data_IF_312078802183
#
_entry.id   IF_312078802183
#
_cell.length_a   1.000
_cell.length_b   1.000
_cell.length_c   1.000
_cell.angle_alpha   90.00
_cell.angle_beta   90.00
_cell.angle_gamma   90.00
#
_symmetry.space_group_name_H-M   'P 1'
#
loop_
_entity.id
_entity.type
_entity.pdbx_description
1 polymer ?
#
# COMPACT_ATOMS: atom_id res chain seq x y z
N UNK A 1 12.79 0.31 -14.63
CA UNK A 1 13.69 -0.29 -13.84
C UNK A 1 13.78 -0.76 -12.35
N UNK A 2 13.01 -0.68 -11.89
CA UNK A 2 13.28 -1.08 -10.23
C UNK A 2 12.79 -2.39 -9.95
N UNK A 3 11.97 -3.14 -10.87
CA UNK A 3 11.52 -4.17 -10.89
C UNK A 3 12.43 -5.75 -10.86
N UNK A 4 14.17 -4.99 -11.85
CA UNK A 4 14.87 -6.17 -11.97
C UNK A 4 15.39 -6.62 -10.76
N UNK A 5 15.50 -5.29 -10.06
CA UNK A 5 16.37 -5.35 -8.18
C UNK A 5 15.17 -5.89 -7.55
N UNK A 6 14.11 -6.39 -7.54
CA UNK A 6 13.64 -7.40 -6.77
C UNK A 6 13.01 -8.87 -7.33
N UNK A 7 13.47 -8.72 -8.77
CA UNK A 7 13.15 -10.21 -9.00
C UNK A 7 14.63 -10.96 -9.40
N UNK A 8 15.70 -10.05 -9.12
CA UNK A 8 17.03 -10.78 -9.12
C UNK A 8 17.72 -10.44 -7.84
N UNK A 9 18.23 -11.60 -7.68
CA UNK A 9 18.94 -11.83 -6.32
C UNK A 9 19.74 -11.69 -5.44
N UNK A 10 20.78 -11.26 -7.50
CA UNK A 10 21.65 -10.87 -6.82
C UNK A 10 21.98 -9.19 -6.79
N UNK A 11 21.35 -8.72 -6.77
CA UNK A 11 21.08 -6.87 -6.78
C UNK A 11 20.37 -7.42 -5.04
N UNK A 12 20.04 -8.41 -3.97
CA UNK A 12 19.02 -8.18 -2.63
C UNK A 12 20.33 -7.85 -1.57
N UNK A 13 21.87 -7.78 -1.59
CA UNK A 13 22.75 -7.15 -0.99
C UNK A 13 22.81 -5.56 -0.67
N UNK A 14 22.71 -5.30 -2.14
CA UNK A 14 22.61 -3.76 -1.82
C UNK A 14 20.95 -3.64 -1.65
N UNK A 15 19.99 -4.06 -1.75
CA UNK A 15 18.90 -3.58 -1.42
C UNK A 15 18.91 -3.81 0.52
N UNK A 16 19.68 -5.22 0.96
CA UNK A 16 19.77 -4.98 2.59
C UNK A 16 20.65 -4.17 2.91
N UNK A 17 21.61 -3.73 2.16
CA UNK A 17 21.99 -2.19 2.79
C UNK A 17 21.24 -1.29 3.15
N UNK A 18 20.95 -1.04 1.86
CA UNK A 18 19.51 -0.02 2.01
C UNK A 18 18.51 0.14 3.41
N UNK A 19 17.77 -0.95 2.97
CA UNK A 19 16.80 -1.18 3.93
C UNK A 19 17.66 -1.14 5.62
N UNK A 20 18.48 -1.86 6.04
CA UNK A 20 19.25 -1.98 7.29
C UNK A 20 19.72 -0.37 7.62
N UNK A 21 20.01 0.51 6.54
CA UNK A 21 20.60 1.67 6.49
C UNK A 21 19.62 2.41 7.14
N UNK A 22 18.78 2.92 6.54
CA UNK A 22 17.37 3.37 6.09
C UNK A 22 16.70 3.31 7.70
N UNK A 23 15.99 2.13 8.10
CA UNK A 23 15.67 1.55 8.90
C UNK A 23 16.36 1.87 10.21
N UNK A 24 17.43 1.79 10.44
CA UNK A 24 18.62 2.34 11.60
C UNK A 24 18.68 3.30 11.81
N UNK A 25 18.76 4.49 10.94
CA UNK A 25 18.99 6.04 11.20
C UNK A 25 17.44 6.50 11.56
N UNK A 26 16.33 5.86 11.43
CA UNK A 26 14.96 6.03 11.69
C UNK A 26 14.73 5.22 12.84
N UNK A 27 15.22 4.72 13.18
CA UNK A 27 14.31 3.26 13.85
C UNK A 27 13.78 3.58 15.20
N UNK A 28 14.58 5.03 16.53
CA UNK A 28 13.95 5.50 17.01
C UNK A 28 12.92 6.85 16.73
N UNK A 29 12.79 7.29 15.69
CA UNK A 29 12.40 8.72 15.35
C UNK A 29 10.90 8.44 15.73
N UNK A 30 10.03 9.49 16.66
CA UNK A 30 8.91 8.91 16.64
C UNK A 30 7.94 9.95 15.62
N UNK A 31 8.68 10.48 14.57
CA UNK A 31 7.48 11.07 13.85
C UNK A 31 7.25 10.01 12.26
N UNK A 32 8.09 8.64 12.57
CA UNK A 32 7.79 7.49 12.08
C UNK A 32 6.62 6.60 12.59
N UNK A 33 5.34 6.42 11.57
CA UNK A 33 4.28 5.60 12.61
C UNK A 33 3.80 4.10 12.56
N UNK A 34 4.84 3.73 11.10
CA UNK A 34 4.60 2.51 11.02
C UNK A 34 5.77 2.46 9.63
N UNK A 35 6.62 0.66 9.66
CA UNK A 35 7.20 0.91 8.32
C UNK A 35 6.37 -0.34 7.32
N UNK A 36 6.27 0.27 6.27
CA UNK A 36 5.67 -0.60 5.24
C UNK A 36 6.95 -1.13 4.15
N UNK A 37 7.09 -2.48 4.66
CA UNK A 37 8.20 -3.12 4.07
C UNK A 37 8.35 -3.12 2.23
N UNK A 38 7.49 -3.32 1.92
CA UNK A 38 7.04 -4.17 0.90
C UNK A 38 5.55 -3.32 0.05
N UNK A 39 5.59 -2.45 -1.17
CA UNK A 39 4.13 -2.19 -1.41
C UNK A 39 4.03 -3.93 -2.49
N UNK A 40 2.56 -4.24 -2.39
CA UNK A 40 1.39 -5.06 -2.77
C UNK A 40 2.76 -6.07 -3.51
N UNK A 41 3.01 -6.82 -2.44
CA UNK A 41 3.80 -7.88 -3.04
C UNK A 41 3.33 -9.38 -3.93
N UNK A 42 4.22 -9.59 -5.03
CA UNK A 42 3.10 -10.44 -6.60
C UNK A 42 2.57 -9.78 -6.95
N UNK A 43 2.53 -7.95 -7.19
CA UNK A 43 1.81 -7.06 -8.16
C UNK A 43 2.78 -7.23 -9.26
N UNK A 44 3.20 -8.18 -10.21
CA UNK A 44 4.08 -7.94 -11.41
C UNK A 44 3.60 -9.09 -12.12
N UNK A 45 4.22 -8.72 -12.88
CA UNK A 45 4.57 -10.36 -14.09
C UNK A 45 5.00 -11.67 -14.06
N UNK A 46 5.63 -11.19 -12.62
CA UNK A 46 6.33 -13.20 -12.55
C UNK A 46 6.24 -12.89 -10.68
N UNK A 47 4.92 -13.02 -10.43
CA UNK A 47 4.28 -13.08 -8.76
C UNK A 47 5.37 -14.09 -7.92
N UNK A 48 6.04 -15.72 -8.50
CA UNK A 48 6.98 -15.85 -6.98
C UNK A 48 8.26 -15.28 -6.95
N UNK A 49 8.48 -14.62 -8.35
CA UNK A 49 10.33 -13.95 -7.80
C UNK A 49 10.14 -12.81 -6.93
N UNK A 50 9.42 -12.05 -6.88
CA UNK A 50 8.96 -11.14 -5.30
C UNK A 50 8.65 -11.90 -4.22
N UNK A 51 8.70 -13.50 -3.41
CA UNK A 51 8.86 -14.14 -2.83
C UNK A 51 10.10 -13.71 -2.03
N UNK A 52 11.24 -13.95 -2.85
CA UNK A 52 12.46 -14.23 -2.00
C UNK A 52 13.04 -12.79 -1.80
N UNK A 53 12.68 -12.07 -1.84
CA UNK A 53 13.11 -10.86 -1.37
C UNK A 53 11.92 -9.97 -0.31
N UNK A 54 10.38 -10.53 -0.46
CA UNK A 54 9.33 -10.15 0.57
C UNK A 54 9.97 -10.82 1.91
N UNK A 55 10.48 -12.72 2.12
CA UNK A 55 10.83 -12.92 3.10
C UNK A 55 12.40 -11.84 3.67
N UNK A 56 13.04 -11.54 2.70
CA UNK A 56 14.37 -11.22 3.24
C UNK A 56 14.31 -9.94 3.83
N UNK A 57 13.39 -9.10 3.32
CA UNK A 57 12.75 -7.47 3.86
C UNK A 57 12.32 -7.57 5.03
N UNK A 58 11.32 -8.78 5.50
CA UNK A 58 10.72 -8.83 6.91
C UNK A 58 11.90 -9.17 7.88
N UNK A 59 13.03 -10.37 7.42
CA UNK A 59 13.83 -10.67 8.75
C UNK A 59 14.60 -9.60 8.42
N UNK A 60 15.41 -8.56 7.35
CA UNK A 60 16.03 -7.62 7.72
C UNK A 60 15.50 -6.19 8.58
N UNK A 61 14.59 -6.25 8.48
CA UNK A 61 13.41 -5.34 9.53
C UNK A 61 13.60 -5.54 11.05
N UNK A 62 13.24 -7.15 11.21
CA UNK A 62 13.94 -7.38 12.41
C UNK A 62 15.09 -7.17 13.08
N UNK A 63 16.15 -8.00 12.16
CA UNK A 63 17.70 -7.49 12.55
C UNK A 63 17.58 -6.28 13.26
N UNK A 64 17.11 -5.00 12.73
CA UNK A 64 17.04 -3.79 12.85
C UNK A 64 16.18 -3.34 14.20
N UNK A 65 15.37 -4.23 14.32
CA UNK A 65 14.59 -3.74 15.55
C UNK A 65 13.72 -2.32 15.66
N UNK A 66 13.18 -1.87 14.67
CA UNK A 66 12.89 -0.53 15.19
C UNK A 66 12.20 -0.09 16.21
N UNK A 67 11.58 0.21 17.11
CA UNK A 67 10.55 0.93 17.91
C UNK A 67 9.00 1.25 17.30
N UNK A 68 8.92 1.41 16.21
CA UNK A 68 7.67 1.23 15.38
C UNK A 68 7.22 -0.36 14.52
N UNK A 69 6.27 -0.41 14.53
CA UNK A 69 5.50 -1.40 14.13
C UNK A 69 5.72 -1.50 12.83
N UNK A 70 6.32 -2.99 11.82
CA UNK A 70 6.52 -3.26 10.31
C UNK A 70 5.39 -3.93 10.15
N UNK A 71 5.01 -3.94 8.36
CA UNK A 71 4.20 -4.12 8.02
C UNK A 71 4.34 -4.11 6.24
N UNK A 72 3.43 -5.32 5.58
CA UNK A 72 3.37 -5.29 4.64
C UNK A 72 1.62 -5.07 4.21
N UNK A 73 1.03 -4.51 3.58
CA UNK A 73 -0.16 -4.67 2.55
C UNK A 73 -0.29 -5.61 2.07
N UNK A 74 -1.72 -6.13 2.48
CA UNK A 74 -2.80 -7.37 2.12
C UNK A 74 -3.82 -6.43 1.05
N UNK A 75 -3.56 -7.41 -0.22
CA UNK A 75 -4.12 -6.01 -1.33
C UNK A 75 -4.91 -7.19 -2.36
N UNK A 76 -4.43 -8.61 -2.52
CA UNK A 76 -5.30 -9.75 -3.21
C UNK A 76 -5.75 -10.61 -2.19
N UNK A 77 -6.61 -11.54 -2.57
CA UNK A 77 -6.92 -12.94 -2.29
C UNK A 77 -5.78 -13.84 -2.05
N UNK A 78 -4.99 -14.01 -2.31
CA UNK A 78 -3.69 -14.95 -2.30
C UNK A 78 -4.02 -15.53 -1.06
N UNK A 79 -4.47 -16.20 -0.39
CA UNK A 79 -4.37 -16.86 0.75
C UNK A 79 -2.91 -17.21 1.27
N UNK A 80 -2.00 -17.58 0.61
CA UNK A 80 -0.56 -17.87 1.07
C UNK A 80 0.05 -16.37 1.46
N UNK A 81 0.28 -15.44 0.32
CA UNK A 81 0.67 -14.48 0.68
C UNK A 81 -0.37 -13.99 1.61
N UNK A 82 -1.52 -13.81 2.20
CA UNK A 82 -1.91 -12.84 3.26
C UNK A 82 -1.47 -13.42 4.73
N UNK A 83 -1.42 -14.90 4.26
CA UNK A 83 -1.35 -15.87 5.81
C UNK A 83 0.39 -15.36 6.10
N UNK A 84 1.15 -15.29 4.79
CA UNK A 84 2.55 -14.78 5.29
C UNK A 84 2.62 -13.18 5.41
N UNK A 85 2.34 -12.70 5.38
CA UNK A 85 1.86 -11.11 5.51
C UNK A 85 1.04 -10.81 6.86
N UNK A 86 -0.10 -11.30 7.01
CA UNK A 86 -0.16 -11.33 8.44
C UNK A 86 0.46 -12.06 9.76
N UNK A 87 1.39 -12.94 9.31
CA UNK A 87 1.94 -13.64 10.58
C UNK A 87 3.31 -12.88 10.73
N UNK A 88 3.82 -12.29 9.95
CA UNK A 88 4.79 -11.73 9.86
C UNK A 88 4.65 -10.11 10.54
N UNK A 89 3.38 -9.23 10.10
CA UNK A 89 3.31 -8.00 10.66
C UNK A 89 3.18 -7.60 12.29
N UNK A 90 3.24 -6.79 12.45
CA UNK A 90 2.80 -5.80 14.16
C UNK A 90 1.33 -5.54 13.82
N UNK A 91 1.02 -4.71 12.85
CA UNK A 91 -0.34 -4.21 12.73
C UNK A 91 -0.67 -4.82 11.23
N UNK A 92 -1.96 -4.85 10.90
CA UNK A 92 -2.84 -5.13 9.39
C UNK A 92 -2.91 -3.78 8.82
N UNK A 93 -2.46 -4.13 7.10
CA UNK A 93 -2.31 -2.80 6.78
C UNK A 93 -2.88 -3.73 5.34
N UNK A 94 -4.10 -3.12 4.42
CA UNK A 94 -4.56 -3.32 3.40
C UNK A 94 -4.76 -2.72 2.14
N UNK A 95 -4.84 -2.85 0.88
CA UNK A 95 -5.59 -1.99 0.03
C UNK A 95 -6.81 -2.35 -0.37
N UNK A 96 -7.72 -1.63 -0.62
CA UNK A 96 -9.08 -1.91 -1.15
C UNK A 96 -9.81 -0.82 -1.94
N UNK A 97 -9.56 -0.68 -3.56
CA UNK A 97 -10.05 0.16 -4.03
C UNK A 97 -11.28 -0.31 -4.71
N UNK A 98 -12.23 -1.39 -3.98
CA UNK A 98 -13.26 -1.56 -4.55
C UNK A 98 -14.63 -0.80 -4.35
N UNK A 99 -15.75 -0.75 -4.63
CA UNK A 99 -17.25 -0.63 -3.73
C UNK A 99 -17.45 -0.56 -2.09
N UNK A 100 -18.42 0.21 -1.78
CA UNK A 100 -18.14 -0.27 -0.46
C UNK A 100 -18.79 -1.15 0.02
N UNK A 101 -19.52 -1.92 -0.16
CA UNK A 101 -20.01 -3.04 0.04
C UNK A 101 -18.68 -4.16 -0.10
N UNK A 102 -17.65 -4.18 -0.68
CA UNK A 102 -16.51 -4.72 -0.66
C UNK A 102 -15.73 -4.61 0.15
N UNK A 103 -15.45 -3.39 0.07
CA UNK A 103 -14.23 -2.72 1.24
C UNK A 103 -15.03 -3.16 2.46
N UNK A 104 -16.20 -2.91 3.25
CA UNK A 104 -16.61 -3.40 4.40
C UNK A 104 -16.35 -4.79 4.14
N UNK A 105 -16.56 -6.06 3.36
CA UNK A 105 -16.49 -7.34 3.48
C UNK A 105 -14.34 -7.61 3.99
N UNK A 106 -13.94 -7.07 3.05
CA UNK A 106 -12.51 -7.08 3.01
C UNK A 106 -11.94 -6.56 4.65
N UNK A 107 -12.33 -5.38 4.68
CA UNK A 107 -12.26 -4.76 6.03
C UNK A 107 -12.52 -5.65 7.64
N UNK A 108 -13.96 -6.44 7.34
CA UNK A 108 -14.43 -7.46 8.30
C UNK A 108 -13.71 -8.54 8.27
N UNK A 109 -12.62 -9.06 7.37
CA UNK A 109 -12.24 -10.46 7.00
C UNK A 109 -10.58 -9.97 8.23
N UNK A 110 -10.56 -8.61 7.97
CA UNK A 110 -8.64 -8.17 8.40
C UNK A 110 -8.96 -8.10 10.24
N UNK A 111 -10.38 -7.32 10.19
CA UNK A 111 -10.48 -7.51 11.66
C UNK A 111 -10.66 -8.27 12.50
N UNK A 112 -10.99 -9.32 12.19
CA UNK A 112 -10.73 -10.77 12.83
C UNK A 112 -9.33 -11.48 13.43
N UNK A 113 -8.34 -10.61 12.68
CA UNK A 113 -7.27 -11.22 13.26
C UNK A 113 -6.83 -10.14 14.27
N UNK A 114 -7.56 -9.81 15.08
CA UNK A 114 -7.35 -8.73 16.07
C UNK A 114 -6.12 -8.39 16.55
N UNK A 115 -5.81 -7.14 15.57
CA UNK A 115 -4.93 -6.45 15.63
C UNK A 115 -5.25 -4.86 15.07
N UNK A 116 -4.06 -4.26 15.19
CA UNK A 116 -4.73 -2.63 15.01
C UNK A 116 -4.62 -2.65 13.49
N UNK A 117 -5.46 -2.33 12.64
CA UNK A 117 -5.71 -2.35 11.40
C UNK A 117 -5.77 -1.14 10.67
N UNK A 118 -5.25 -0.61 9.30
CA UNK A 118 -5.18 0.47 8.25
C UNK A 118 -5.64 -0.07 7.26
N UNK A 119 -6.79 0.89 6.41
CA UNK A 119 -6.90 1.09 5.02
C UNK A 119 -5.63 1.91 4.44
N UNK A 120 -4.20 1.16 3.84
CA UNK A 120 -3.37 2.17 3.55
C UNK A 120 -3.46 2.79 2.24
N UNK A 121 -4.22 2.08 1.73
CA UNK A 121 -4.39 2.42 0.02
C UNK A 121 -6.11 2.18 -0.68
N UNK A 122 -6.74 3.37 -1.13
CA UNK A 122 -8.27 3.28 -1.29
C UNK A 122 -8.49 4.92 -2.01
N UNK A 123 -9.29 5.26 -2.47
CA UNK A 123 -10.25 5.78 -3.52
C UNK A 123 -9.55 5.77 -4.86
N UNK A 124 -11.07 5.16 -5.32
CA UNK A 124 -10.89 4.67 -6.64
C UNK A 124 -12.38 5.26 -7.26
N UNK A 125 -12.55 6.65 -7.52
CA UNK A 125 -14.26 6.62 -8.13
C UNK A 125 -14.55 5.60 -9.08
N UNK A 126 -14.05 5.15 -10.19
CA UNK A 126 -14.30 4.70 -11.22
C UNK A 126 -15.04 2.88 -10.82
N UNK A 127 -14.42 2.67 -9.32
CA UNK A 127 -14.95 1.80 -8.96
C UNK A 127 -15.88 1.96 -7.69
N UNK A 128 -16.60 3.36 -7.95
CA UNK A 128 -17.29 3.79 -6.10
C UNK A 128 -16.89 3.64 -5.03
N UNK A 129 -15.19 3.56 -4.86
CA UNK A 129 -14.37 3.33 -4.25
C UNK A 129 -14.37 4.95 -3.94
N UNK A 130 -15.08 5.55 -2.69
CA UNK A 130 -15.47 7.24 -3.18
C UNK A 130 -15.31 8.25 -1.37
N UNK A 131 -14.68 9.21 -1.09
CA UNK A 131 -14.59 9.68 0.08
C UNK A 131 -15.98 9.43 1.26
N UNK A 132 -17.38 10.16 0.00
CA UNK A 132 -18.31 10.01 1.23
C UNK A 132 -19.01 9.07 1.73
N UNK A 133 -18.48 7.69 1.02
CA UNK A 133 -18.94 5.91 1.04
C UNK A 133 -18.12 5.36 1.87
N UNK A 134 -16.37 5.49 1.82
CA UNK A 134 -15.36 4.66 2.55
C UNK A 134 -14.90 5.26 3.91
N UNK A 135 -14.51 6.48 4.03
CA UNK A 135 -14.14 7.28 4.87
C UNK A 135 -15.21 7.25 6.14
N UNK A 136 -16.44 7.16 5.87
CA UNK A 136 -17.09 7.22 7.61
C UNK A 136 -17.22 5.75 7.98
N UNK A 137 -17.40 4.61 7.18
CA UNK A 137 -17.01 3.57 7.58
C UNK A 137 -15.96 3.30 7.96
N UNK A 138 -15.02 3.16 7.80
CA UNK A 138 -13.58 3.20 7.91
C UNK A 138 -13.32 3.78 9.41
N UNK A 139 -14.15 4.94 9.74
CA UNK A 139 -14.22 5.99 11.35
C UNK A 139 -14.80 5.26 11.79
N UNK A 140 -15.78 4.49 11.41
CA UNK A 140 -17.06 3.92 12.63
C UNK A 140 -16.54 2.38 13.00
N UNK A 141 -15.81 1.91 12.22
CA UNK A 141 -14.81 0.50 12.46
C UNK A 141 -14.07 0.90 12.84
N UNK A 142 -13.62 2.09 13.54
CA UNK A 142 -11.72 2.02 14.00
C UNK A 142 -10.69 2.02 13.47
N UNK A 143 -10.65 1.93 12.13
CA UNK A 143 -9.99 1.44 10.95
C UNK A 143 -8.97 2.55 10.83
N UNK A 144 -7.94 3.06 11.10
CA UNK A 144 -6.91 3.66 10.24
C UNK A 144 -7.37 4.10 7.87
N UNK A 145 -6.94 5.33 7.63
CA UNK A 145 -7.17 5.22 6.51
C UNK A 145 -6.07 6.30 6.48
N UNK A 146 -5.40 5.65 4.92
CA UNK A 146 -4.29 6.91 4.09
C UNK A 146 -5.44 6.66 2.61
N UNK A 147 -5.82 7.48 1.82
CA UNK A 147 -5.74 7.25 0.45
C UNK A 147 -5.31 7.47 -0.24
N UNK A 148 -5.17 7.42 -1.41
CA UNK A 148 -4.24 6.95 -2.64
C UNK A 148 -4.79 8.38 -3.21
N UNK A 149 -3.50 8.93 -3.80
CA UNK A 149 -3.80 10.54 -5.08
C UNK A 149 -4.01 11.50 -3.94
N UNK A 150 -3.86 12.54 -4.58
CA UNK A 150 -3.79 14.03 -3.30
C UNK A 150 -4.07 15.17 -3.80
N UNK A 151 -3.33 15.38 -5.10
CA UNK A 151 -3.21 16.64 -5.54
C UNK A 151 -2.76 16.40 -7.07
N UNK A 152 -3.42 16.58 -8.45
CA UNK A 152 -3.18 16.85 -9.60
C UNK A 152 -1.80 17.09 -10.26
N UNK A 153 -1.03 16.16 -10.54
CA UNK A 153 0.15 16.79 -10.86
C UNK A 153 0.94 16.06 -11.97
N UNK A 154 2.25 15.49 -11.46
CA UNK A 154 3.42 14.70 -11.75
C UNK A 154 3.17 13.32 -12.00
N UNK A 155 2.82 13.00 -11.05
CA UNK A 155 2.44 11.65 -10.33
C UNK A 155 1.15 11.15 -11.31
N UNK A 156 0.40 11.73 -12.13
CA UNK A 156 -0.76 11.54 -12.72
C UNK A 156 -1.85 10.94 -12.22
N UNK A 157 -1.95 10.54 -10.84
CA UNK A 157 -2.85 9.92 -10.20
C UNK A 157 -4.41 10.19 -11.04
N UNK A 158 -4.34 11.01 -10.85
CA UNK A 158 -5.85 11.29 -11.55
C UNK A 158 -6.28 10.51 -12.38
N UNK A 159 -5.26 9.99 -13.66
CA UNK A 159 -5.76 9.11 -14.37
C UNK A 159 -5.76 7.62 -14.53
N UNK A 160 -6.89 7.59 -14.97
CA UNK A 160 -7.70 5.83 -14.52
C UNK A 160 -6.40 4.73 -14.93
N UNK A 161 -6.94 3.80 -14.57
CA UNK A 161 -5.35 3.07 -14.87
C UNK A 161 -5.73 2.16 -16.17
N UNK A 162 -4.55 1.71 -17.03
CA UNK A 162 -4.35 1.40 -18.03
C UNK A 162 -4.76 2.89 -19.55
N UNK A 163 -4.79 4.16 -18.85
CA UNK A 163 -4.68 5.32 -19.30
C UNK A 163 -3.64 5.30 -20.55
N UNK A 164 -3.73 5.83 -21.59
CA UNK A 164 -2.65 6.35 -22.36
C UNK A 164 -2.02 7.63 -22.34
N UNK A 165 -1.07 7.60 -22.22
CA UNK A 165 -0.56 9.37 -21.75
C UNK A 165 -0.54 10.06 -23.08
N UNK A 166 -0.91 9.15 -24.42
CA UNK A 166 -1.02 10.08 -25.75
C UNK A 166 -2.19 10.38 -25.82
N UNK A 167 -3.22 10.25 -24.99
CA UNK A 167 -4.56 10.75 -25.38
C UNK A 167 -5.18 11.33 -24.22
N UNK A 168 -3.92 12.65 -24.06
CA UNK A 168 -4.55 13.78 -23.20
C UNK A 168 -4.99 14.94 -24.15
N UNK A 169 -5.38 16.04 -23.83
CA UNK A 169 -6.15 16.10 -22.53
C UNK A 169 -6.87 15.00 -22.03
N UNK A 170 -7.19 14.83 -20.88
CA UNK A 170 -7.84 13.96 -20.01
C UNK A 170 -9.20 14.16 -19.39
N UNK A 171 -10.15 13.96 -20.01
CA UNK A 171 -11.56 14.15 -19.91
C UNK A 171 -12.22 13.89 -19.11
N UNK A 172 -11.98 12.20 -18.77
CA UNK A 172 -13.21 11.62 -18.00
C UNK A 172 -12.32 11.81 -16.44
N UNK A 173 -13.43 11.15 -15.53
CA UNK A 173 -13.92 11.14 -14.08
C UNK A 173 -12.18 10.78 -13.58
N UNK A 174 -11.66 11.65 -12.93
CA UNK A 174 -10.32 11.17 -12.12
C UNK A 174 -10.82 10.22 -11.45
N UNK A 175 -9.44 9.27 -11.34
CA UNK A 175 -9.42 7.82 -10.32
C UNK A 175 -9.07 8.05 -9.11
N UNK A 176 -8.08 8.85 -8.81
CA UNK A 176 -7.75 8.91 -7.04
C UNK A 176 -7.55 10.55 -7.21
N UNK A 177 -6.89 11.77 -7.34
CA UNK A 177 -6.82 12.76 -6.99
C UNK A 177 -7.45 13.72 -6.28
N UNK A 178 -7.82 14.48 -5.40
CA UNK A 178 -9.04 15.18 -4.69
C UNK A 178 -8.93 16.48 -5.02
N UNK A 179 -7.65 16.94 -5.15
CA UNK A 179 -7.11 18.66 -5.47
C UNK A 179 -6.73 18.39 -7.09
N UNK A 180 -7.37 19.59 -7.61
CA UNK A 180 -6.75 19.61 -8.99
C UNK A 180 -5.30 20.72 -8.42
N UNK A 181 -4.27 20.64 -9.56
CA UNK A 181 -3.11 21.70 -9.49
C UNK A 181 -3.01 23.22 -9.01
N UNK A 182 -3.68 23.52 -9.07
CA UNK A 182 -4.35 25.01 -8.05
C UNK A 182 -5.02 24.84 -6.68
N UNK A 183 -5.02 23.66 -6.11
CA UNK A 183 -5.08 23.08 -4.92
C UNK A 183 -6.90 23.56 -4.94
N UNK A 184 -7.45 24.22 -5.05
CA UNK A 184 -9.07 23.63 -5.92
C UNK A 184 -9.65 22.26 -5.59
N UNK A 185 -10.76 22.10 -4.85
CA UNK A 185 -11.23 20.50 -4.97
C UNK A 185 -11.96 20.30 -6.29
N UNK A 186 -11.17 19.19 -6.48
CA UNK A 186 -12.17 18.26 -7.75
C UNK A 186 -13.28 17.80 -7.49
#
# INVERSE_FOLDING_TARGET
PGYSMVVDERTHGKLEKYVKEVMNHFKNDPRIFVWDLYNEPTNTTMPERSWPLLRKVFTWAREVNPKQPITSGLWNENKELNDFLASNSDIITFHCYASKEETEKVMKEHLKLGRPTICTEWMNRVAHSTIPEILPMLKEAHVGSMMWGLVNGKTQTHLCWGHRTEQLPYTGVWQHDIYKGDYTPY
#
